data_IF_839946636800
#
_entry.id   IF_839946636800
#
_cell.length_a   1.000
_cell.length_b   1.000
_cell.length_c   1.000
_cell.angle_alpha   90.00
_cell.angle_beta   90.00
_cell.angle_gamma   90.00
#
_symmetry.space_group_name_H-M   'P 1'
#
loop_
_entity.id
_entity.type
_entity.pdbx_description
1 polymer ?
#
# COMPACT_ATOMS: atom_id res chain seq x y z
N UNK A 1 17.23 -3.79 -3.17
CA UNK A 1 16.92 -5.05 -4.45
C UNK A 1 18.31 -5.63 -4.86
N UNK A 2 18.25 -6.53 -4.57
CA UNK A 2 19.63 -7.48 -5.63
C UNK A 2 19.22 -6.98 -7.14
N UNK A 3 20.33 -6.80 -7.63
CA UNK A 3 20.36 -7.23 -9.60
C UNK A 3 19.71 -8.37 -9.73
N UNK A 4 18.74 -8.35 -10.33
CA UNK A 4 18.26 -9.50 -11.24
C UNK A 4 16.80 -10.56 -10.61
N UNK A 5 16.60 -9.88 -9.43
CA UNK A 5 15.72 -10.58 -8.87
C UNK A 5 14.22 -10.86 -9.48
N UNK A 6 13.99 -11.99 -9.75
CA UNK A 6 12.42 -12.43 -10.27
C UNK A 6 11.39 -12.08 -9.12
N UNK A 7 10.03 -11.43 -9.68
CA UNK A 7 8.90 -11.17 -8.87
C UNK A 7 8.93 -12.46 -8.05
N UNK A 8 8.54 -13.84 -8.49
CA UNK A 8 8.70 -14.72 -8.07
C UNK A 8 9.55 -15.12 -7.08
N UNK A 9 10.71 -14.91 -7.02
CA UNK A 9 12.11 -14.86 -6.03
C UNK A 9 11.94 -14.15 -5.11
N UNK A 10 11.47 -13.26 -4.74
CA UNK A 10 11.33 -11.99 -4.12
C UNK A 10 9.59 -12.84 -3.09
N UNK A 11 8.85 -12.97 -3.75
CA UNK A 11 7.74 -13.44 -3.27
C UNK A 11 7.98 -14.52 -2.51
N UNK A 12 8.51 -15.62 -3.22
CA UNK A 12 8.83 -16.83 -2.06
C UNK A 12 9.24 -16.75 -1.14
N UNK A 13 10.78 -15.57 -0.80
CA UNK A 13 12.01 -15.10 0.15
C UNK A 13 11.42 -14.13 1.44
N UNK A 14 10.11 -13.71 0.95
CA UNK A 14 9.42 -12.88 1.98
C UNK A 14 8.60 -13.28 2.11
N UNK A 15 7.67 -14.36 2.06
CA UNK A 15 6.60 -15.36 2.76
C UNK A 15 7.29 -16.35 3.81
N UNK A 16 8.73 -16.52 3.25
CA UNK A 16 8.98 -17.74 4.15
C UNK A 16 9.53 -17.15 5.37
N UNK A 17 10.86 -15.82 5.11
CA UNK A 17 11.11 -15.37 6.47
C UNK A 17 9.76 -14.61 7.32
N UNK A 18 9.15 -13.66 6.59
CA UNK A 18 8.04 -13.50 7.35
C UNK A 18 6.99 -14.33 8.56
N UNK A 19 6.95 -15.52 7.40
CA UNK A 19 6.28 -16.39 8.27
C UNK A 19 7.18 -16.58 9.73
N UNK A 20 8.57 -16.75 9.56
CA UNK A 20 9.35 -17.15 10.71
C UNK A 20 9.27 -16.16 11.73
N UNK A 21 9.03 -14.95 10.87
CA UNK A 21 8.98 -13.48 12.35
C UNK A 21 7.52 -13.71 12.73
N UNK A 22 6.39 -14.09 12.18
CA UNK A 22 5.17 -14.29 12.67
C UNK A 22 5.02 -15.23 13.98
N UNK A 23 5.53 -16.22 13.31
CA UNK A 23 5.80 -17.28 14.50
C UNK A 23 6.27 -17.13 15.70
N UNK A 24 7.41 -16.20 15.28
CA UNK A 24 8.05 -16.20 16.46
C UNK A 24 7.50 -14.84 17.87
N UNK A 25 7.24 -14.16 17.22
CA UNK A 25 6.38 -12.85 17.47
C UNK A 25 5.14 -13.09 17.96
N UNK A 26 4.59 -13.96 17.31
CA UNK A 26 2.71 -14.09 17.47
C UNK A 26 2.18 -12.90 17.71
N UNK A 27 2.12 -12.39 16.68
CA UNK A 27 1.31 -10.75 16.67
C UNK A 27 -0.22 -11.17 16.68
N UNK A 28 -1.01 -10.50 17.45
CA UNK A 28 -2.12 -10.56 17.30
C UNK A 28 -2.83 -9.99 16.31
N UNK A 29 -2.52 -8.88 15.72
CA UNK A 29 -2.39 -8.27 13.96
C UNK A 29 -1.52 -8.18 12.83
N UNK A 30 -1.48 -8.20 12.06
CA UNK A 30 -0.18 -8.00 11.02
C UNK A 30 -1.17 -6.99 9.89
N UNK A 31 -0.25 -6.28 10.34
CA UNK A 31 -0.59 -4.87 9.47
C UNK A 31 0.19 -4.67 8.35
N UNK A 32 -0.20 -4.69 6.65
CA UNK A 32 0.71 -4.67 5.33
C UNK A 32 0.02 -3.25 5.09
N UNK A 33 0.29 -2.36 4.34
CA UNK A 33 0.48 -1.54 3.63
C UNK A 33 0.30 -1.47 1.98
N UNK A 34 -0.34 -0.67 1.00
CA UNK A 34 -0.58 -0.50 -0.38
C UNK A 34 -0.48 -1.67 -1.19
N UNK A 35 0.41 -1.54 -2.19
CA UNK A 35 0.41 -2.85 -2.90
C UNK A 35 1.57 -3.11 -3.24
N UNK A 36 2.41 -3.12 -2.81
CA UNK A 36 4.06 -3.75 -3.37
C UNK A 36 3.63 -5.37 -3.14
N UNK A 37 4.86 -6.27 -3.47
CA UNK A 37 5.12 -8.14 -3.73
C UNK A 37 5.38 -8.31 -1.60
N UNK A 38 5.84 -7.32 -1.39
CA UNK A 38 6.06 -7.24 0.43
C UNK A 38 4.67 -7.15 1.08
N UNK A 39 3.44 -6.63 0.40
CA UNK A 39 2.19 -6.36 1.15
C UNK A 39 1.57 -7.66 0.94
N UNK A 40 1.23 -8.20 -0.15
CA UNK A 40 0.93 -9.26 -0.78
C UNK A 40 1.32 -10.73 0.30
N UNK A 41 3.44 -10.83 -0.08
CA UNK A 41 3.53 -11.98 0.66
C UNK A 41 4.01 -12.02 2.02
N UNK A 42 3.42 -10.58 3.16
CA UNK A 42 3.19 -10.81 4.44
C UNK A 42 1.79 -11.00 4.68
N UNK A 43 0.73 -10.47 3.83
CA UNK A 43 -0.84 -10.61 3.90
C UNK A 43 -0.68 -12.41 3.67
N UNK A 44 -0.01 -12.85 2.60
CA UNK A 44 0.00 -14.22 2.93
C UNK A 44 0.18 -14.94 4.01
N UNK A 45 1.07 -14.45 4.37
CA UNK A 45 2.35 -15.50 5.78
C UNK A 45 1.46 -15.33 7.09
N UNK A 46 0.79 -14.11 6.90
CA UNK A 46 0.30 -14.18 8.11
C UNK A 46 -1.42 -15.14 8.32
N UNK A 47 -1.82 -15.18 7.14
CA UNK A 47 -2.80 -15.81 6.96
C UNK A 47 -2.61 -17.47 7.14
N UNK A 48 -1.90 -17.84 6.27
CA UNK A 48 -1.19 -18.99 6.79
C UNK A 48 -0.85 -19.91 8.43
N UNK A 49 -0.88 -18.76 9.01
CA UNK A 49 -0.40 -18.73 10.29
C UNK A 49 -1.79 -18.06 11.09
N UNK A 50 -2.86 -18.09 10.44
CA UNK A 50 -3.78 -17.47 10.71
C UNK A 50 -4.31 -16.18 11.91
N UNK A 51 -3.33 -15.68 11.60
CA UNK A 51 -3.34 -14.09 12.22
C UNK A 51 -3.74 -13.18 11.29
N UNK A 52 -4.82 -12.51 12.03
CA UNK A 52 -5.51 -11.37 11.60
C UNK A 52 -5.10 -10.32 10.57
N UNK A 53 -5.71 -9.89 10.11
CA UNK A 53 -4.49 -8.50 8.69
C UNK A 53 -5.24 -7.41 8.52
N UNK A 54 -4.57 -6.30 9.01
CA UNK A 54 -4.96 -5.12 8.74
C UNK A 54 -4.73 -4.38 7.16
N UNK A 55 -5.30 -4.36 6.55
CA UNK A 55 -4.64 -3.46 5.11
C UNK A 55 -4.90 -1.86 5.31
N UNK A 56 -3.65 -1.19 5.22
CA UNK A 56 -3.43 0.05 5.27
C UNK A 56 -3.50 0.63 3.69
N UNK A 57 -4.17 1.34 2.88
CA UNK A 57 -4.59 1.80 2.00
C UNK A 57 -4.98 0.92 1.14
N UNK A 58 -6.49 0.41 2.17
CA UNK A 58 -7.01 -0.52 1.23
C UNK A 58 -8.01 0.50 -0.14
N UNK A 59 -8.34 -0.60 -1.04
CA UNK A 59 -9.54 -0.16 -1.99
C UNK A 59 -8.90 0.74 -3.36
N UNK A 60 -7.97 0.82 -3.40
CA UNK A 60 -7.14 1.45 -4.49
C UNK A 60 -7.79 0.36 -5.76
N UNK A 61 -7.89 1.02 -6.72
CA UNK A 61 -8.04 0.26 -7.64
C UNK A 61 -7.80 0.86 -9.79
N UNK A 62 -7.20 0.31 -10.60
CA UNK A 62 -7.54 0.78 -11.80
C UNK A 62 -8.13 -0.60 -12.47
N UNK A 63 -8.51 -1.64 -11.51
CA UNK A 63 -8.95 -2.91 -12.29
C UNK A 63 -8.67 -3.22 -14.15
N UNK A 64 -7.69 -2.78 -14.00
CA UNK A 64 -6.79 -3.02 -15.20
C UNK A 64 -5.59 -4.42 -14.81
N UNK A 65 -5.57 -5.65 -14.68
CA UNK A 65 -4.62 -6.56 -14.17
C UNK A 65 -2.91 -6.57 -14.46
N UNK A 66 -2.93 -5.10 -16.03
CA UNK A 66 -1.63 -5.60 -16.45
C UNK A 66 -0.97 -4.08 -16.32
N UNK A 67 -2.15 -3.07 -14.97
CA UNK A 67 -1.47 -2.12 -15.52
C UNK A 67 -2.70 -0.83 -13.88
N UNK A 68 -0.91 -0.73 -12.90
CA UNK A 68 0.09 -1.13 -12.94
C UNK A 68 0.61 -2.53 -12.54
N UNK A 69 1.36 -2.90 -13.24
CA UNK A 69 1.77 -4.16 -12.93
C UNK A 69 2.48 -4.28 -11.84
N UNK A 70 3.28 -5.33 -10.66
CA UNK A 70 2.08 -6.30 -10.75
C UNK A 70 0.98 -5.71 -9.53
N UNK A 71 1.14 -4.49 -9.23
CA UNK A 71 0.90 -4.08 -8.08
C UNK A 71 -1.14 -3.99 -7.87
N UNK A 72 -1.94 -3.67 -9.33
CA UNK A 72 -3.14 -4.07 -8.92
C UNK A 72 -3.84 -5.49 -9.02
N UNK A 73 -2.73 -6.28 -9.49
CA UNK A 73 -2.91 -8.03 -8.90
C UNK A 73 -2.78 -7.75 -6.96
N UNK A 74 -1.67 -7.15 -6.29
CA UNK A 74 -1.09 -7.04 -5.52
C UNK A 74 -2.09 -7.00 -4.32
N UNK A 75 -2.78 -5.68 -4.78
CA UNK A 75 -3.96 -5.03 -3.81
C UNK A 75 -5.36 -6.08 -3.93
N UNK A 76 -5.66 -6.44 -4.79
CA UNK A 76 -6.71 -6.92 -5.31
C UNK A 76 -6.62 -8.29 -4.03
N UNK A 77 -5.69 -9.16 -4.29
CA UNK A 77 -4.97 -9.93 -3.29
C UNK A 77 -5.09 -9.71 -1.99
N UNK A 78 -4.08 -9.22 -1.44
CA UNK A 78 -4.44 -8.70 -0.18
C UNK A 78 -5.77 -8.58 0.27
N UNK A 79 -6.85 -7.92 -0.25
CA UNK A 79 -8.10 -6.96 -0.18
C UNK A 79 -8.76 -8.69 0.16
N UNK A 80 -8.69 -9.52 -0.42
CA UNK A 80 -9.29 -10.79 -0.28
C UNK A 80 -9.08 -11.70 1.26
N UNK A 81 -7.61 -11.19 1.93
CA UNK A 81 -6.68 -11.58 2.61
C UNK A 81 -7.26 -11.03 4.29
N UNK A 82 -7.74 -9.86 3.73
CA UNK A 82 -7.38 -8.61 5.24
C UNK A 82 -8.97 -9.00 6.21
N UNK A 83 -8.77 -8.59 6.80
CA UNK A 83 -10.36 -8.46 7.94
C UNK A 83 -10.51 -7.45 8.34
N UNK A 84 -9.19 -6.55 8.11
CA UNK A 84 -9.66 -4.97 8.34
C UNK A 84 -9.10 -4.00 7.11
N UNK A 85 -9.74 -3.10 6.79
CA UNK A 85 -9.81 -1.98 5.18
C UNK A 85 -9.75 -0.51 6.06
N UNK A 86 -8.58 -0.22 5.80
CA UNK A 86 -8.38 0.83 6.30
C UNK A 86 -8.45 2.08 4.99
N UNK A 87 -9.40 2.27 4.32
CA UNK A 87 -9.47 2.96 3.06
C UNK A 87 -9.35 4.18 3.00
N UNK A 88 -8.48 5.11 2.19
CA UNK A 88 -7.72 6.37 2.57
C UNK A 88 -8.91 7.26 1.74
N UNK A 89 -10.29 6.86 1.05
CA UNK A 89 -10.87 7.78 0.56
C UNK A 89 -12.80 6.83 0.43
N UNK A 90 -13.29 7.85 0.65
CA UNK A 90 -14.67 6.98 0.35
C UNK A 90 -15.06 6.37 -0.90
N UNK A 91 -14.43 6.71 -2.28
CA UNK A 91 -14.01 6.19 -3.41
C UNK A 91 -13.58 4.65 -3.11
N UNK A 92 -12.27 4.57 -2.52
CA UNK A 92 -11.96 3.05 -1.91
C UNK A 92 -12.64 2.51 -1.60
N UNK A 93 -12.99 2.88 -0.48
CA UNK A 93 -14.25 2.20 0.49
C UNK A 93 -15.45 1.50 -0.53
N UNK A 94 -15.56 2.72 -1.58
CA UNK A 94 -16.76 2.29 -2.40
C UNK A 94 -15.99 1.14 -3.33
N UNK A 95 -14.99 0.63 -3.40
CA UNK A 95 -14.66 -0.02 -4.81
C UNK A 95 -14.40 -1.94 -3.77
N UNK A 96 -14.00 -1.59 -2.28
CA UNK A 96 -14.33 -2.76 -1.68
C UNK A 96 -15.69 -3.15 -1.15
N UNK A 97 -16.28 -2.24 -0.70
CA UNK A 97 -17.76 -2.49 -0.96
C UNK A 97 -18.63 -3.22 -2.32
N UNK A 98 -18.44 -2.50 -2.96
CA UNK A 98 -18.72 -3.53 -4.15
C UNK A 98 -17.99 -4.48 -4.77
N UNK A 99 -16.87 -5.12 -4.54
CA UNK A 99 -16.16 -6.30 -4.37
C UNK A 99 -16.78 -7.38 -3.13
N UNK A 100 -17.65 -6.96 -2.01
CA UNK A 100 -18.35 -7.53 -1.45
C UNK A 100 -17.91 -7.83 -0.25
N UNK A 101 -17.01 -6.56 0.49
CA UNK A 101 -16.29 -6.87 1.28
C UNK A 101 -17.34 -6.34 2.53
N UNK A 102 -17.33 -7.08 3.79
CA UNK A 102 -18.28 -6.31 4.69
C UNK A 102 -18.14 -4.83 5.23
N UNK A 103 -19.40 -4.64 5.51
CA UNK A 103 -19.64 -3.20 5.71
C UNK A 103 -18.64 -2.43 6.98
N UNK A 104 -18.48 -3.04 7.82
CA UNK A 104 -17.87 -3.26 9.31
C UNK A 104 -16.38 -3.68 9.33
N UNK A 105 -15.75 -3.69 8.19
CA UNK A 105 -14.62 -4.36 7.92
C UNK A 105 -13.85 -2.95 7.20
N UNK A 106 -15.01 -2.22 6.67
CA UNK A 106 -14.28 -0.97 5.74
C UNK A 106 -14.63 0.34 6.14
N UNK A 107 -13.22 1.08 6.84
CA UNK A 107 -13.12 1.90 7.13
C UNK A 107 -12.10 3.22 6.91
N UNK A 108 -12.81 4.25 6.26
CA UNK A 108 -12.33 5.62 5.79
C UNK A 108 -11.53 5.81 6.85
N UNK A 109 -9.97 6.26 6.73
CA UNK A 109 -9.27 6.86 7.37
C UNK A 109 -8.40 7.80 7.18
N UNK A 110 -8.69 8.15 5.85
CA UNK A 110 -7.53 8.97 5.38
C UNK A 110 -5.95 8.58 4.63
N UNK A 111 -5.68 9.17 4.10
CA UNK A 111 -4.21 8.69 3.05
C UNK A 111 -2.79 9.11 4.73
N UNK A 112 -2.18 7.82 5.14
CA UNK A 112 -1.06 8.38 6.02
C UNK A 112 0.05 9.14 5.30
N UNK A 113 0.32 9.60 3.88
CA UNK A 113 1.27 10.47 3.35
C UNK A 113 0.93 11.79 4.18
N UNK A 114 -0.33 11.99 4.01
CA UNK A 114 -0.24 12.99 4.97
C UNK A 114 0.15 13.42 6.28
N UNK A 115 0.02 12.50 7.01
CA UNK A 115 1.11 12.61 8.37
C UNK A 115 2.21 12.13 7.97
N UNK A 116 2.59 11.88 7.28
CA UNK A 116 3.99 12.16 6.82
C UNK A 116 5.10 13.55 6.50
N UNK A 117 3.79 14.03 5.94
CA UNK A 117 3.99 15.26 5.48
C UNK A 117 4.69 16.64 6.58
N UNK A 118 3.53 16.08 7.87
CA UNK A 118 3.62 16.75 8.74
C UNK A 118 4.90 16.69 9.78
N UNK A 119 5.92 15.87 9.69
CA UNK A 119 6.84 15.28 10.23
C UNK A 119 7.95 15.48 9.36
N UNK A 120 7.88 15.67 7.78
CA UNK A 120 9.11 15.90 6.91
C UNK A 120 9.23 17.02 6.51
N UNK A 121 7.95 18.37 6.65
CA UNK A 121 8.24 19.40 5.98
C UNK A 121 9.21 20.03 7.22
N UNK A 122 9.99 20.63 6.76
CA UNK A 122 11.09 21.73 7.43
C UNK A 122 10.65 23.02 7.03
N UNK A 123 9.83 23.88 7.85
CA UNK A 123 9.37 25.41 7.70
C UNK A 123 11.06 26.10 7.71
N UNK A 124 11.88 25.91 7.59
CA UNK A 124 13.12 26.48 7.46
C UNK A 124 14.08 26.07 6.13
N UNK A 125 13.70 25.42 5.55
CA UNK A 125 13.73 24.52 4.33
C UNK A 125 13.67 25.49 2.93
N UNK A 126 14.98 25.84 2.63
CA UNK A 126 15.05 26.92 1.14
C UNK A 126 15.46 25.72 0.17
N UNK A 127 14.51 25.94 -0.76
CA UNK A 127 15.14 25.25 -2.55
C UNK A 127 15.80 26.55 -3.15
N UNK A 128 17.17 26.44 -3.47
CA UNK A 128 17.95 26.96 -4.61
C UNK A 128 16.97 27.52 -5.85
N UNK A 129 16.40 25.74 -6.22
CA UNK A 129 15.66 25.99 -6.98
C UNK A 129 14.53 27.20 -7.33
N UNK A 130 13.62 26.94 -5.87
CA UNK A 130 12.69 27.94 -5.89
C UNK A 130 13.04 29.42 -6.14
N UNK A 131 14.14 29.43 -5.18
CA UNK A 131 14.65 30.96 -5.46
C UNK A 131 15.23 31.39 -6.64
N UNK A 132 16.06 30.20 -7.68
CA UNK A 132 16.00 30.91 -8.68
C UNK A 132 15.13 31.16 -10.02
N UNK A 133 14.16 30.75 -9.40
CA UNK A 133 12.89 30.73 -9.99
C UNK A 133 11.57 31.59 -9.95
N UNK A 134 11.74 31.68 -8.33
CA UNK A 134 10.43 32.22 -7.65
C UNK A 134 9.54 33.71 -8.70
N UNK A 135 10.20 34.45 -9.49
CA UNK A 135 9.26 35.38 -10.16
C UNK A 135 9.07 34.84 -11.79
N UNK A 136 9.29 33.02 -11.72
CA UNK A 136 9.04 32.98 -13.63
C UNK A 136 8.07 31.97 -13.20
N UNK A 137 7.36 31.75 -14.40
CA UNK A 137 5.98 31.41 -15.22
C UNK A 137 6.37 30.00 -15.24
N UNK A 138 5.79 28.57 -14.41
CA UNK A 138 5.81 27.22 -14.86
C UNK A 138 4.80 27.04 -15.15
N UNK A 139 4.96 25.49 -15.81
CA UNK A 139 3.99 24.53 -16.59
C UNK A 139 4.19 23.31 -15.94
N UNK A 140 3.92 22.89 -15.04
CA UNK A 140 4.03 21.03 -14.55
C UNK A 140 3.22 20.41 -15.58
N UNK A 141 4.00 19.83 -16.37
CA UNK A 141 3.43 18.36 -17.05
C UNK A 141 3.64 17.26 -15.82
N UNK A 142 2.51 16.66 -15.92
CA UNK A 142 2.55 15.29 -15.02
C UNK A 142 1.77 14.45 -16.26
N UNK A 143 2.23 13.29 -16.04
CA UNK A 143 0.85 12.31 -16.41
C UNK A 143 0.31 11.62 -15.48
N UNK A 144 -0.93 11.71 -15.32
CA UNK A 144 -1.58 10.48 -14.57
C UNK A 144 -1.35 9.16 -15.29
N UNK A 145 -1.57 8.86 -14.94
CA UNK A 145 -2.12 7.31 -15.46
C UNK A 145 -2.94 7.18 -15.70
N UNK A 146 -4.15 6.77 -17.25
CA UNK A 146 -4.98 6.53 -17.60
C UNK A 146 -5.51 5.37 -16.66
#
# INVERSE_FOLDING_TARGET
>A
MKSGQTLSEITSKSITQLEQVIQLEKPDMVLVHGDTMTTFAGGLAAFYNQVPIGHVEAGLRSYDKYSPFPEEVNRQLVGVLADLHFAPTKNAASHLLNEGKYSESVVVTGNTAIDAMKYTVDDNYKSNIMDKYHDKKFILMNSTPS
#
